data_IF_421856715980
#
_entry.id   IF_421856715980
#
_cell.length_a   1.000
_cell.length_b   1.000
_cell.length_c   1.000
_cell.angle_alpha   90.00
_cell.angle_beta   90.00
_cell.angle_gamma   90.00
#
_symmetry.space_group_name_H-M   'P 1'
#
loop_
_entity.id
_entity.type
_entity.pdbx_description
1 polymer ?
#
# COMPACT_ATOMS: atom_id res chain seq x y z
N UNK A 1 41.69 -24.67 -16.36
CA UNK A 1 40.66 -24.03 -15.44
C UNK A 1 40.14 -23.02 -15.34
N UNK A 2 38.67 -23.55 -15.80
CA UNK A 2 37.82 -21.98 -16.18
C UNK A 2 36.95 -22.21 -14.61
N UNK A 3 37.18 -20.59 -14.35
CA UNK A 3 36.07 -20.16 -13.64
C UNK A 3 35.27 -19.40 -13.99
N UNK A 4 33.98 -19.70 -14.71
CA UNK A 4 33.32 -18.26 -14.69
C UNK A 4 32.56 -18.01 -13.94
N UNK A 5 32.78 -16.94 -13.09
CA UNK A 5 31.77 -16.14 -12.32
C UNK A 5 31.05 -15.12 -12.93
N UNK A 6 29.52 -15.74 -13.89
CA UNK A 6 28.85 -14.85 -14.27
C UNK A 6 28.27 -14.17 -13.03
N UNK A 7 28.54 -12.87 -12.61
CA UNK A 7 27.33 -12.35 -11.55
C UNK A 7 26.59 -11.46 -12.42
N UNK A 8 25.31 -12.80 -13.13
CA UNK A 8 24.35 -11.85 -14.05
C UNK A 8 23.10 -11.44 -12.62
N UNK A 9 23.55 -10.01 -12.14
CA UNK A 9 22.40 -9.60 -11.53
C UNK A 9 21.38 -8.75 -12.15
N UNK A 10 20.90 -10.16 -13.30
CA UNK A 10 19.50 -9.31 -14.24
C UNK A 10 18.30 -8.77 -13.36
N UNK A 11 18.72 -7.36 -13.38
CA UNK A 11 18.07 -6.19 -12.46
C UNK A 11 16.71 -6.21 -13.51
N UNK A 12 15.08 -6.76 -13.33
CA UNK A 12 14.27 -6.28 -14.04
C UNK A 12 13.75 -6.85 -15.58
N UNK A 13 13.57 -8.19 -14.89
CA UNK A 13 11.99 -8.80 -15.51
C UNK A 13 11.10 -7.80 -15.39
N UNK A 14 10.65 -6.77 -16.42
CA UNK A 14 9.13 -6.65 -16.71
C UNK A 14 8.51 -7.52 -16.36
N UNK A 15 8.06 -8.20 -14.86
CA UNK A 15 7.10 -9.14 -15.25
C UNK A 15 6.01 -8.01 -14.87
N UNK A 16 4.76 -8.57 -16.10
CA UNK A 16 3.69 -7.72 -16.11
C UNK A 16 2.76 -8.66 -14.84
N UNK A 17 3.37 -8.01 -13.52
CA UNK A 17 2.68 -8.41 -11.94
C UNK A 17 0.93 -7.84 -12.11
N UNK A 18 0.34 -8.78 -12.38
CA UNK A 18 -0.89 -8.75 -11.41
C UNK A 18 -1.03 -7.80 -10.37
N UNK A 19 -1.31 -6.15 -9.80
CA UNK A 19 -1.15 -5.65 -8.56
C UNK A 19 -0.23 -6.44 -7.90
N UNK A 20 0.50 -6.27 -7.80
CA UNK A 20 1.62 -7.18 -6.63
C UNK A 20 1.16 -6.41 -5.09
N UNK A 21 0.46 -7.20 -3.78
CA UNK A 21 0.17 -6.55 -3.16
C UNK A 21 1.36 -5.44 -2.09
N UNK A 22 2.55 -5.82 -2.75
CA UNK A 22 3.79 -3.99 -2.46
C UNK A 22 3.02 -3.02 -3.19
N UNK A 23 2.73 -3.24 -4.24
CA UNK A 23 1.92 -1.92 -5.36
C UNK A 23 0.86 -0.92 -5.26
N UNK A 24 -0.34 -2.42 -4.48
CA UNK A 24 -1.09 -1.76 -3.82
C UNK A 24 -0.97 -1.43 -2.66
N UNK A 25 -0.25 -1.63 -1.83
CA UNK A 25 0.66 -0.84 -0.28
C UNK A 25 1.00 0.51 -0.94
N UNK A 26 1.89 0.58 -1.93
CA UNK A 26 2.12 1.92 -2.37
C UNK A 26 1.14 2.81 -2.61
N UNK A 27 0.45 2.46 -3.45
CA UNK A 27 -0.55 3.36 -3.91
C UNK A 27 -1.66 3.99 -2.50
N UNK A 28 -1.79 2.89 -1.48
CA UNK A 28 -2.43 3.04 -0.17
C UNK A 28 -1.80 4.44 0.36
N UNK A 29 -0.07 4.36 0.47
CA UNK A 29 0.98 5.06 1.08
C UNK A 29 0.41 6.25 0.61
N UNK A 30 0.95 6.50 -0.77
CA UNK A 30 0.60 7.53 -1.81
C UNK A 30 -0.53 8.61 -1.43
N UNK A 31 -1.77 8.17 -1.80
CA UNK A 31 -3.03 8.25 -1.15
C UNK A 31 -3.48 8.86 0.37
N UNK A 32 -2.68 8.31 1.36
CA UNK A 32 -2.43 8.61 2.67
C UNK A 32 -1.46 10.04 2.43
N UNK A 33 -0.71 10.29 1.93
CA UNK A 33 0.45 11.19 1.82
C UNK A 33 -0.19 12.34 1.28
N UNK A 34 -1.06 12.09 0.09
CA UNK A 34 -1.85 13.47 -0.38
C UNK A 34 -2.83 13.72 0.59
N UNK A 35 -3.69 12.90 1.28
CA UNK A 35 -4.47 13.19 2.42
C UNK A 35 -3.73 14.04 3.16
N UNK A 36 -2.40 13.65 3.67
CA UNK A 36 -1.71 14.55 5.02
C UNK A 36 -1.06 15.93 4.01
N UNK A 37 -0.99 16.12 2.61
CA UNK A 37 -0.75 17.30 2.20
C UNK A 37 -1.73 18.22 1.53
N UNK A 38 -2.72 17.50 1.46
CA UNK A 38 -4.15 18.57 0.64
C UNK A 38 -4.71 18.84 1.78
N UNK A 39 -4.96 17.76 3.25
CA UNK A 39 -5.69 17.72 3.62
C UNK A 39 -7.12 17.24 3.74
N UNK A 40 -7.58 16.78 2.36
CA UNK A 40 -8.64 16.13 1.66
C UNK A 40 -8.35 14.82 1.32
N UNK A 41 -9.35 14.61 1.37
CA UNK A 41 -9.19 13.25 -0.36
C UNK A 41 -10.54 13.69 -1.38
N UNK A 42 -10.00 13.62 -2.14
CA UNK A 42 -11.70 13.41 -3.25
C UNK A 42 -11.94 12.31 -3.52
N UNK A 43 -13.27 12.46 -3.52
CA UNK A 43 -14.20 11.21 -3.77
C UNK A 43 -13.18 10.21 -4.69
N UNK A 44 -13.00 10.57 -5.82
CA UNK A 44 -12.19 9.35 -6.29
C UNK A 44 -11.32 8.31 -5.66
N UNK A 45 -10.46 9.46 -4.67
CA UNK A 45 -9.54 8.73 -4.03
C UNK A 45 -9.66 8.26 -2.60
N UNK A 46 -10.69 8.35 -2.45
CA UNK A 46 -11.87 7.67 -1.35
C UNK A 46 -12.11 6.02 -2.12
N UNK A 47 -12.43 6.09 -3.09
CA UNK A 47 -13.33 5.14 -3.61
C UNK A 47 -11.65 4.57 -4.05
N UNK A 48 -10.81 4.74 -4.63
CA UNK A 48 -9.34 3.87 -4.80
C UNK A 48 -8.68 2.77 -3.74
N UNK A 49 -9.21 4.23 -2.66
CA UNK A 49 -8.64 3.84 -1.32
C UNK A 49 -9.27 2.74 -0.42
N UNK A 50 -10.46 2.53 -0.57
CA UNK A 50 -11.80 1.79 -0.61
C UNK A 50 -11.44 0.35 -1.19
N UNK A 51 -11.63 0.63 -2.38
CA UNK A 51 -11.37 -0.82 -3.34
C UNK A 51 -9.85 -1.70 -3.14
N UNK A 52 -8.90 -0.95 -2.94
CA UNK A 52 -7.27 -1.33 -2.70
C UNK A 52 -7.22 -1.77 -0.91
N UNK A 53 -8.05 -1.45 -0.15
CA UNK A 53 -7.90 -1.93 1.26
C UNK A 53 -9.47 -3.01 1.48
N UNK A 54 -10.42 -3.08 0.53
CA UNK A 54 -11.43 -4.21 0.14
C UNK A 54 -10.24 -5.49 -0.30
N UNK A 55 -9.26 -5.24 -1.02
CA UNK A 55 -8.68 -5.96 -2.39
C UNK A 55 -7.59 -6.62 -1.31
N UNK A 56 -6.76 -5.66 -0.33
CA UNK A 56 -5.96 -6.28 0.09
C UNK A 56 -6.56 -7.21 1.67
N UNK A 57 -7.49 -6.63 2.33
CA UNK A 57 -8.28 -7.29 3.39
C UNK A 57 -8.55 -9.28 2.84
N UNK A 58 -8.89 -9.08 0.97
CA UNK A 58 -9.10 -10.76 1.11
C UNK A 58 -7.73 -11.60 0.36
N UNK A 59 -6.76 -10.46 0.54
CA UNK A 59 -5.31 -11.27 0.25
C UNK A 59 -4.80 -12.09 2.02
N UNK A 60 -4.93 -13.27 1.93
CA UNK A 60 -4.38 -14.54 2.99
C UNK A 60 -3.38 -14.33 3.59
N UNK A 61 -1.90 -14.02 2.04
CA UNK A 61 -0.91 -13.45 2.54
C UNK A 61 -0.21 -12.61 2.73
N UNK A 62 -1.39 -11.21 3.94
CA UNK A 62 -0.75 -10.03 4.25
C UNK A 62 -0.25 -10.51 5.47
N UNK A 63 0.54 -10.10 5.94
CA UNK A 63 1.54 -9.58 7.37
C UNK A 63 -0.19 -9.40 8.21
N UNK A 64 -0.58 -9.94 9.55
CA UNK A 64 -0.93 -9.16 10.17
C UNK A 64 -1.10 -8.12 10.91
N UNK A 65 0.22 -7.84 10.67
CA UNK A 65 0.47 -5.93 10.98
C UNK A 65 -0.05 -5.12 10.03
N UNK A 66 -0.02 -5.85 8.67
CA UNK A 66 -0.54 -5.05 7.94
C UNK A 66 -1.94 -4.74 7.35
N UNK A 67 -2.37 -5.90 8.14
CA UNK A 67 -4.07 -6.06 7.98
C UNK A 67 -4.60 -5.70 8.96
N UNK A 68 -4.24 -5.42 9.97
CA UNK A 68 -4.89 -4.65 11.16
C UNK A 68 -4.72 -3.11 10.69
N UNK A 69 -3.30 -2.39 10.18
CA UNK A 69 -3.44 -0.79 9.64
C UNK A 69 -4.30 -0.98 8.68
N UNK A 70 -4.93 -1.48 7.48
CA UNK A 70 -5.51 -1.61 6.32
C UNK A 70 -6.87 -1.75 7.72
N UNK A 71 -7.20 -1.97 8.00
CA UNK A 71 -8.41 -1.92 8.98
C UNK A 71 -8.81 -0.82 9.63
N UNK A 72 -8.05 -0.76 10.10
CA UNK A 72 -7.87 0.49 10.86
C UNK A 72 -8.02 2.13 9.62
N UNK A 73 -7.83 1.61 8.71
CA UNK A 73 -7.47 2.50 8.01
C UNK A 73 -8.95 2.67 7.09
N UNK A 74 -9.36 1.84 6.73
CA UNK A 74 -10.59 1.55 6.22
C UNK A 74 -11.88 2.24 7.14
N UNK A 75 -11.69 1.93 8.01
CA UNK A 75 -12.67 2.49 9.36
C UNK A 75 -12.47 4.31 9.45
N UNK A 76 -11.50 4.47 9.39
CA UNK A 76 -11.17 5.56 9.81
C UNK A 76 -11.37 6.97 7.96
N UNK A 77 -11.00 6.14 6.90
CA UNK A 77 -12.38 6.67 5.83
C UNK A 77 -13.60 6.54 5.62
N UNK A 78 -14.20 5.60 6.34
CA UNK A 78 -15.29 5.53 6.88
C UNK A 78 -16.14 6.79 7.02
N UNK A 79 -15.69 6.81 8.63
CA UNK A 79 -16.07 7.54 9.63
C UNK A 79 -15.25 9.15 9.21
N UNK A 80 -14.71 9.80 7.98
CA UNK A 80 -14.33 10.28 7.82
C UNK A 80 -13.52 10.91 9.18
N UNK A 81 -12.81 10.05 9.61
CA UNK A 81 -11.78 10.59 10.45
C UNK A 81 -10.55 10.36 10.51
N UNK A 82 -10.20 10.63 9.22
CA UNK A 82 -8.63 10.51 8.81
C UNK A 82 -7.32 11.18 9.63
N UNK A 83 -6.97 10.64 10.91
CA UNK A 83 -6.24 11.66 11.93
C UNK A 83 -4.75 12.12 10.97
N UNK A 84 -4.39 12.75 11.28
CA UNK A 84 -2.94 13.32 10.07
C UNK A 84 -2.04 12.32 10.88
N UNK A 85 -1.94 12.20 12.55
CA UNK A 85 -0.93 11.22 13.28
C UNK A 85 -1.49 10.06 13.24
N UNK A 86 -2.84 9.40 13.07
CA UNK A 86 -2.71 7.91 12.61
C UNK A 86 -2.23 7.66 11.30
N UNK A 87 -2.53 8.61 10.24
CA UNK A 87 -2.03 8.63 8.90
C UNK A 87 -0.73 8.22 8.99
N UNK A 88 0.32 8.75 9.48
CA UNK A 88 1.60 8.85 9.66
C UNK A 88 2.35 7.73 10.36
N UNK A 89 1.19 7.45 11.53
CA UNK A 89 2.29 5.53 11.75
C UNK A 89 1.30 4.78 10.81
N UNK A 90 0.12 4.63 10.15
CA UNK A 90 0.11 3.81 8.90
C UNK A 90 1.21 3.72 8.02
N UNK A 91 1.61 5.02 7.79
CA UNK A 91 2.55 5.27 6.18
C UNK A 91 3.53 4.34 6.97
N UNK A 92 4.27 4.71 8.68
CA UNK A 92 5.78 4.04 8.77
C UNK A 92 5.09 2.40 9.18
N UNK A 93 4.32 1.98 8.96
CA UNK A 93 4.16 0.64 9.33
C UNK A 93 3.52 -0.12 7.76
N UNK A 94 3.34 0.46 7.06
CA UNK A 94 2.88 -0.27 5.76
C UNK A 94 4.42 0.00 4.47
#
# INVERSE_FOLDING_TARGET
MYNFHFFTHAIKRRDRMPLSTNDKLSLIKDLLRSHQSEHFLTRNEREQLTQLLSNLADETTLDSRISDTISQISSANYTDTLDAQAVNMWIEQL
#
